data_IF_031670926322
#
_entry.id   IF_031670926322
#
_cell.length_a   1.000
_cell.length_b   1.000
_cell.length_c   1.000
_cell.angle_alpha   90.00
_cell.angle_beta   90.00
_cell.angle_gamma   90.00
#
_symmetry.space_group_name_H-M   'P 1'
#
loop_
_entity.id
_entity.type
_entity.pdbx_description
1 polymer ?
#
# COMPACT_ATOMS: atom_id res chain seq x y z
N UNK A 1 17.14 10.28 -12.73
CA UNK A 1 15.96 9.79 -11.92
C UNK A 1 16.29 8.09 -12.45
N UNK A 2 16.04 7.14 -11.56
CA UNK A 2 16.25 5.69 -12.20
C UNK A 2 14.97 5.47 -12.62
N UNK A 3 14.67 4.85 -13.79
CA UNK A 3 13.49 4.60 -14.56
C UNK A 3 13.51 2.78 -14.07
N UNK A 4 11.77 3.33 -13.41
CA UNK A 4 11.44 1.62 -12.99
C UNK A 4 10.51 0.75 -13.85
N UNK A 5 10.40 0.12 -14.25
CA UNK A 5 9.48 -0.81 -14.95
C UNK A 5 8.47 -0.85 -14.08
N UNK A 6 7.11 -0.30 -14.15
CA UNK A 6 5.70 -0.40 -12.89
C UNK A 6 4.80 -1.89 -13.61
N UNK A 7 4.41 -3.03 -12.92
CA UNK A 7 3.30 -3.46 -13.85
C UNK A 7 2.72 -4.84 -12.94
N UNK A 8 1.53 -5.18 -13.38
CA UNK A 8 1.09 -6.27 -12.20
C UNK A 8 2.01 -7.32 -11.89
N UNK A 9 2.15 -7.64 -10.78
CA UNK A 9 2.25 -9.01 -10.54
C UNK A 9 2.19 -10.24 -10.89
N UNK A 10 2.60 -10.90 -11.71
CA UNK A 10 2.16 -13.06 -11.79
C UNK A 10 2.71 -13.82 -10.77
N UNK A 11 2.07 -14.92 -10.91
CA UNK A 11 2.15 -16.00 -10.36
C UNK A 11 4.00 -16.22 -10.52
N UNK A 12 4.37 -16.07 -11.65
CA UNK A 12 6.13 -16.53 -11.70
C UNK A 12 6.65 -15.73 -11.00
N UNK A 13 6.22 -14.29 -10.43
CA UNK A 13 7.01 -13.16 -9.59
C UNK A 13 6.64 -13.79 -8.18
N UNK A 14 6.31 -14.39 -7.90
CA UNK A 14 5.80 -14.73 -6.21
C UNK A 14 6.76 -14.77 -5.64
N UNK A 15 7.58 -15.88 -6.09
CA UNK A 15 8.51 -16.42 -5.19
C UNK A 15 10.04 -15.55 -5.49
N UNK A 16 10.15 -14.48 -6.23
CA UNK A 16 11.40 -13.55 -6.43
C UNK A 16 10.96 -13.09 -5.56
N UNK A 17 9.79 -12.58 -5.42
CA UNK A 17 8.97 -11.33 -4.47
C UNK A 17 9.31 -11.51 -2.82
N UNK A 18 8.69 -13.12 -2.65
CA UNK A 18 8.73 -13.94 -1.27
C UNK A 18 10.83 -13.73 -0.98
N UNK A 19 11.43 -13.72 -1.62
CA UNK A 19 13.12 -14.38 -1.63
C UNK A 19 13.87 -13.09 -1.60
N UNK A 20 12.96 -12.24 -2.31
CA UNK A 20 13.78 -10.54 -1.84
C UNK A 20 13.35 -9.88 -0.75
N UNK A 21 11.78 -10.02 -0.82
CA UNK A 21 11.76 -9.17 0.67
C UNK A 21 12.27 -9.45 1.76
N UNK A 22 12.40 -11.19 1.79
CA UNK A 22 12.79 -11.82 3.22
C UNK A 22 14.39 -11.22 3.60
N UNK A 23 15.49 -10.76 3.08
CA UNK A 23 16.22 -10.32 2.40
C UNK A 23 16.67 -9.40 3.62
N UNK A 24 15.69 -8.47 3.95
CA UNK A 24 15.95 -7.03 4.51
C UNK A 24 15.35 -7.23 5.74
N UNK A 25 15.23 -8.51 6.03
CA UNK A 25 14.93 -8.95 7.94
C UNK A 25 13.25 -8.51 8.16
N UNK A 26 12.42 -8.62 7.13
CA UNK A 26 10.94 -8.27 6.91
C UNK A 26 10.19 -9.33 6.41
N UNK A 27 10.61 -10.83 6.96
CA UNK A 27 10.06 -11.60 5.80
C UNK A 27 8.24 -11.95 5.71
N UNK A 28 7.80 -11.43 4.72
CA UNK A 28 6.08 -11.66 4.72
C UNK A 28 6.33 -13.18 5.43
N UNK A 29 5.01 -13.79 5.42
CA UNK A 29 4.36 -15.01 6.03
C UNK A 29 4.50 -15.75 4.44
N UNK A 30 5.09 -16.99 5.06
CA UNK A 30 5.04 -18.19 3.29
C UNK A 30 3.95 -18.19 2.60
N UNK A 31 4.33 -18.09 1.18
CA UNK A 31 3.10 -18.19 0.39
C UNK A 31 2.23 -16.35 0.12
N UNK A 32 2.99 -15.36 0.79
CA UNK A 32 1.61 -14.30 0.88
C UNK A 32 1.89 -13.62 -0.45
N UNK A 33 2.72 -13.93 -1.42
CA UNK A 33 2.47 -13.02 -2.74
C UNK A 33 2.24 -14.09 -3.73
N UNK A 34 1.93 -15.74 -3.68
CA UNK A 34 1.10 -16.28 -4.23
C UNK A 34 -0.34 -16.12 -3.55
N UNK A 35 -0.34 -15.63 -2.52
CA UNK A 35 -2.07 -15.79 -2.29
C UNK A 35 -2.29 -14.67 -2.79
N UNK A 36 -1.60 -12.96 -2.50
CA UNK A 36 -2.05 -12.11 -3.76
C UNK A 36 -2.21 -12.17 -5.08
N UNK A 37 -1.45 -12.86 -5.71
CA UNK A 37 -1.88 -13.30 -7.01
C UNK A 37 -2.98 -14.18 -7.33
N UNK A 38 -2.95 -14.83 -6.06
CA UNK A 38 -4.61 -15.34 -6.98
C UNK A 38 -5.65 -14.62 -6.03
N UNK A 39 -5.61 -13.70 -4.98
CA UNK A 39 -6.79 -12.65 -4.82
C UNK A 39 -6.61 -11.82 -6.10
N UNK A 40 -5.97 -11.73 -6.70
CA UNK A 40 -5.81 -10.84 -8.21
C UNK A 40 -6.71 -11.44 -9.04
N UNK A 41 -6.47 -12.46 -9.45
CA UNK A 41 -7.11 -13.65 -10.61
C UNK A 41 -8.70 -13.28 -9.46
N UNK A 42 -8.57 -13.51 -8.48
CA UNK A 42 -10.76 -13.42 -8.01
C UNK A 42 -10.85 -12.16 -8.30
N UNK A 43 -10.20 -10.86 -8.93
CA UNK A 43 -10.31 -9.53 -8.93
C UNK A 43 -10.38 -8.99 -7.42
N UNK A 44 -10.21 -9.44 -6.56
CA UNK A 44 -10.14 -8.81 -5.28
C UNK A 44 -9.10 -7.75 -4.88
N UNK A 45 -8.20 -7.86 -5.47
CA UNK A 45 -6.75 -6.73 -5.62
C UNK A 45 -6.77 -6.92 -6.34
N UNK A 46 -5.54 -5.42 -6.76
CA UNK A 46 -4.07 -5.28 -7.97
C UNK A 46 -3.23 -5.73 -7.09
N UNK A 47 -2.04 -6.72 -7.28
CA UNK A 47 -0.82 -6.34 -6.99
C UNK A 47 0.32 -5.85 -8.20
N UNK A 48 0.84 -4.78 -7.53
CA UNK A 48 1.54 -3.98 -8.30
C UNK A 48 3.26 -4.69 -7.93
N UNK A 49 4.74 -4.53 -9.41
CA UNK A 49 5.39 -4.54 -8.72
C UNK A 49 6.03 -3.65 -9.13
N UNK A 50 7.68 -3.07 -9.13
CA UNK A 50 8.55 -2.07 -9.60
C UNK A 50 9.64 -3.10 -9.60
N UNK A 51 10.04 -3.24 -11.27
CA UNK A 51 11.89 -3.81 -11.41
C UNK A 51 12.41 -2.72 -11.95
N UNK A 52 13.68 -2.94 -11.37
CA UNK A 52 14.78 -2.07 -12.45
C UNK A 52 15.28 -3.39 -12.75
N UNK A 53 16.21 -3.46 -14.27
CA UNK A 53 16.83 -4.34 -14.74
C UNK A 53 17.18 -5.90 -14.42
N UNK A 54 15.40 -6.43 -14.29
CA UNK A 54 14.95 -7.25 -14.13
C UNK A 54 14.98 -7.92 -12.52
N UNK A 55 15.85 -6.54 -11.73
CA UNK A 55 15.55 -7.12 -10.50
C UNK A 55 14.26 -6.54 -9.71
N UNK A 56 13.46 -7.58 -8.67
CA UNK A 56 12.68 -6.69 -7.96
C UNK A 56 13.19 -5.86 -7.12
N UNK A 57 12.16 -4.56 -7.00
CA UNK A 57 12.65 -3.27 -6.36
C UNK A 57 11.46 -3.02 -5.53
N UNK A 58 10.59 -3.11 -5.27
CA UNK A 58 9.33 -2.93 -4.19
C UNK A 58 7.96 -3.32 -4.70
N UNK A 59 6.63 -2.86 -4.14
CA UNK A 59 5.38 -3.83 -4.40
C UNK A 59 4.20 -2.68 -3.56
N UNK A 60 3.28 -2.56 -4.03
CA UNK A 60 2.04 -1.93 -3.28
C UNK A 60 1.15 -3.01 -3.87
N UNK A 61 -0.17 -2.99 -2.75
CA UNK A 61 -1.66 -3.74 -3.50
C UNK A 61 -2.85 -2.75 -3.49
N UNK A 62 -3.59 -2.93 -4.37
CA UNK A 62 -4.66 -1.82 -4.49
C UNK A 62 -5.91 -3.23 -3.83
N UNK A 63 -6.30 -2.77 -2.58
CA UNK A 63 -7.67 -3.92 -1.95
C UNK A 63 -9.23 -3.05 -2.62
N UNK A 64 -9.65 -3.17 -3.37
CA UNK A 64 -11.00 -3.09 -3.99
C UNK A 64 -12.15 -2.70 -2.75
N UNK A 65 -12.41 -3.96 -2.11
CA UNK A 65 -13.13 -4.17 -1.05
C UNK A 65 -12.66 -3.88 0.39
N UNK A 66 -11.56 -3.05 0.66
CA UNK A 66 -10.68 -2.60 2.46
C UNK A 66 -11.52 -2.83 3.69
N UNK A 67 -11.12 -3.61 4.46
CA UNK A 67 -12.09 -3.98 5.73
C UNK A 67 -12.01 -2.48 7.10
N UNK A 68 -11.11 -1.51 5.89
CA UNK A 68 -11.74 0.11 7.57
C UNK A 68 -13.09 0.62 7.05
N UNK A 69 -13.75 0.91 8.31
CA UNK A 69 -15.30 0.95 7.92
C UNK A 69 -15.99 1.82 6.78
N UNK A 70 -14.93 3.44 6.67
CA UNK A 70 -15.46 4.29 6.31
C UNK A 70 -14.46 4.00 4.62
N UNK A 71 -13.81 3.34 4.36
CA UNK A 71 -13.54 3.10 3.02
C UNK A 71 -14.05 1.50 2.21
N UNK A 72 -14.73 1.19 2.98
CA UNK A 72 -15.47 0.00 2.85
C UNK A 72 -16.75 0.49 2.24
N UNK A 73 -17.69 1.02 3.63
CA UNK A 73 -19.05 1.81 3.40
C UNK A 73 -19.32 2.75 2.12
N UNK A 74 -18.16 3.34 1.64
CA UNK A 74 -18.08 4.41 0.63
C UNK A 74 -17.80 3.89 -0.85
N UNK A 75 -17.21 2.65 -0.91
CA UNK A 75 -16.37 2.01 -2.05
C UNK A 75 -14.93 3.06 -2.71
N UNK A 76 -14.48 3.11 -1.59
CA UNK A 76 -12.96 3.53 -1.58
C UNK A 76 -12.26 2.46 -1.54
N UNK A 77 -11.57 2.48 -2.64
CA UNK A 77 -10.28 0.97 -2.61
C UNK A 77 -9.28 2.01 -2.03
N UNK A 78 -8.23 1.33 -1.28
CA UNK A 78 -7.53 1.26 -0.35
C UNK A 78 -6.01 0.66 -1.19
N UNK A 79 -5.23 1.47 -1.23
CA UNK A 79 -3.61 1.41 -1.61
C UNK A 79 -3.16 0.86 -0.45
N UNK A 80 -2.67 -0.41 -0.24
CA UNK A 80 -1.75 -1.18 1.03
C UNK A 80 -0.45 -1.57 0.38
N UNK A 81 0.52 -2.02 1.79
CA UNK A 81 1.37 -2.66 1.87
C UNK A 81 2.56 -2.07 0.74
N UNK A 82 3.02 -0.80 0.75
CA UNK A 82 3.80 0.23 -0.72
C UNK A 82 4.79 -0.04 0.53
N UNK A 83 6.49 -0.67 -0.64
CA UNK A 83 7.18 -1.39 0.21
C UNK A 83 8.50 -1.36 -1.03
N UNK A 84 9.37 -0.01 -0.57
CA UNK A 84 10.42 -0.18 -1.51
C UNK A 84 11.81 -0.72 -1.04
N UNK A 85 12.58 -1.42 -1.23
CA UNK A 85 14.03 -2.08 -0.97
C UNK A 85 14.53 -1.21 -0.53
N UNK A 86 15.74 -1.18 0.69
CA UNK A 86 16.40 0.17 1.18
C UNK A 86 17.28 0.51 -0.24
N UNK A 87 17.61 -0.23 -0.81
CA UNK A 87 18.83 0.35 -1.95
C UNK A 87 18.68 0.93 -2.87
N UNK A 88 17.05 1.13 -3.22
CA UNK A 88 16.28 1.72 -4.16
C UNK A 88 15.60 2.75 -3.48
N UNK A 89 15.52 3.01 -2.42
CA UNK A 89 15.06 4.26 -1.75
C UNK A 89 15.32 5.70 -2.36
N UNK A 90 14.20 6.36 -1.96
CA UNK A 90 14.50 7.90 -2.69
C UNK A 90 15.08 7.64 -4.16
N UNK A 91 14.78 7.28 -4.79
CA UNK A 91 14.90 7.20 -6.50
C UNK A 91 13.80 6.93 -7.10
N UNK A 92 12.49 7.53 -6.31
CA UNK A 92 11.14 7.67 -7.05
C UNK A 92 10.56 6.46 -7.55
N UNK A 93 10.89 4.91 -7.22
CA UNK A 93 10.60 3.71 -7.40
C UNK A 93 8.59 4.21 -6.24
N UNK A 94 8.74 4.37 -5.63
CA UNK A 94 7.32 4.56 -4.31
C UNK A 94 6.56 5.45 -5.05
N UNK A 95 6.85 6.72 -5.37
CA UNK A 95 6.04 7.79 -6.14
C UNK A 95 5.32 6.74 -7.49
N UNK A 96 6.30 6.29 -8.44
CA UNK A 96 5.94 5.31 -9.78
C UNK A 96 4.67 4.41 -9.46
N UNK A 97 5.12 3.62 -8.19
CA UNK A 97 3.75 2.56 -8.12
C UNK A 97 2.40 2.93 -7.51
N UNK A 98 2.63 4.58 -6.73
CA UNK A 98 1.60 4.82 -6.19
C UNK A 98 0.90 5.87 -7.48
N UNK A 99 1.60 6.11 -8.71
CA UNK A 99 0.94 6.71 -9.66
C UNK A 99 0.34 5.58 -10.76
N UNK A 100 0.75 4.50 -10.90
CA UNK A 100 0.11 4.03 -11.21
C UNK A 100 -0.81 3.00 -10.59
N UNK A 101 -1.23 2.81 -9.42
CA UNK A 101 -1.89 2.71 -8.43
C UNK A 101 -3.28 3.55 -8.20
N UNK A 102 -2.97 4.82 -8.13
CA UNK A 102 -3.92 6.24 -8.60
C UNK A 102 -4.60 5.94 -9.90
N UNK A 103 -3.78 5.78 -11.14
CA UNK A 103 -4.07 5.87 -12.50
C UNK A 103 -5.35 4.33 -12.64
N UNK A 104 -5.14 3.27 -12.29
CA UNK A 104 -6.00 2.03 -12.12
C UNK A 104 -7.07 2.41 -11.05
N UNK A 105 -7.25 2.89 -9.94
CA UNK A 105 -8.06 3.09 -8.94
C UNK A 105 -8.76 4.48 -9.86
N UNK A 106 -8.41 5.30 -10.63
CA UNK A 106 -9.06 6.09 -11.58
C UNK A 106 -9.69 5.92 -12.74
N UNK A 107 -9.49 4.39 -12.80
CA UNK A 107 -10.56 4.16 -14.04
C UNK A 107 -11.77 3.27 -13.86
N UNK A 108 -12.14 3.23 -12.16
CA UNK A 108 -13.33 2.55 -11.75
C UNK A 108 -14.24 3.61 -10.69
N UNK A 109 -12.90 4.69 -10.01
CA UNK A 109 -13.50 5.11 -8.71
C UNK A 109 -12.63 6.80 -8.71
N UNK A 110 -13.57 7.49 -8.39
CA UNK A 110 -13.32 9.01 -8.23
C UNK A 110 -12.49 9.14 -7.06
N UNK A 111 -11.88 8.74 -5.78
CA UNK A 111 -11.30 8.71 -4.45
C UNK A 111 -10.24 7.35 -4.63
N UNK A 112 -9.15 7.99 -4.06
CA UNK A 112 -8.16 6.43 -3.49
C UNK A 112 -8.09 6.62 -1.98
N UNK A 113 -8.20 5.64 -1.22
CA UNK A 113 -8.10 5.45 0.29
C UNK A 113 -6.30 5.10 0.52
N UNK A 114 -5.73 5.42 1.67
CA UNK A 114 -4.72 5.44 2.05
C UNK A 114 -5.06 5.12 3.25
N UNK A 115 -3.80 3.82 4.41
CA UNK A 115 -3.70 4.40 5.51
C UNK A 115 -2.23 4.80 5.97
N UNK A 116 -2.09 5.11 7.16
CA UNK A 116 -0.38 5.09 7.46
C UNK A 116 -0.20 5.05 8.67
N UNK A 117 0.89 3.83 9.53
CA UNK A 117 1.19 3.99 11.03
C UNK A 117 1.52 5.10 11.41
N UNK A 118 1.13 5.16 13.16
CA UNK A 118 1.80 6.96 13.80
C UNK A 118 3.06 7.24 14.24
N UNK A 119 4.17 5.53 13.74
CA UNK A 119 5.18 6.02 14.79
C UNK A 119 6.19 6.12 13.55
N UNK A 120 7.59 6.68 14.19
CA UNK A 120 8.77 7.13 13.34
C UNK A 120 9.04 5.98 11.97
N UNK A 121 8.91 5.01 11.49
CA UNK A 121 8.95 4.27 10.64
C UNK A 121 8.13 4.67 9.37
N UNK A 122 7.00 5.22 9.36
CA UNK A 122 6.14 5.90 8.35
C UNK A 122 6.31 6.99 8.40
N UNK A 123 7.42 8.36 8.45
CA UNK A 123 7.52 9.58 8.44
C UNK A 123 7.44 9.91 7.10
N UNK A 124 8.29 8.98 6.24
CA UNK A 124 8.39 8.99 5.20
C UNK A 124 7.26 8.83 4.10
N UNK A 125 6.62 7.97 4.41
CA UNK A 125 5.03 7.33 3.72
C UNK A 125 4.22 8.53 3.81
N UNK A 126 4.24 8.90 5.19
CA UNK A 126 3.61 10.40 6.01
C UNK A 126 3.72 11.34 5.16
N UNK A 127 4.63 11.88 4.98
CA UNK A 127 4.90 12.92 4.38
C UNK A 127 4.85 13.16 2.75
N UNK A 128 5.10 11.90 2.00
CA UNK A 128 5.09 11.71 0.97
C UNK A 128 3.59 11.44 0.42
N UNK A 129 2.59 10.86 1.62
CA UNK A 129 1.37 10.57 0.66
C UNK A 129 0.62 11.96 0.86
N UNK A 130 0.79 13.18 2.06
CA UNK A 130 0.51 14.31 2.04
C UNK A 130 0.50 15.27 1.04
N UNK A 131 1.98 15.45 0.65
CA UNK A 131 2.60 15.92 -0.46
C UNK A 131 1.89 15.84 -1.80
N UNK A 132 1.44 14.57 -2.28
CA UNK A 132 0.22 13.89 -2.50
C UNK A 132 -0.80 14.44 -3.16
N UNK A 133 -1.34 15.08 -2.22
CA UNK A 133 -2.77 15.62 -1.99
C UNK A 133 -3.68 14.62 -1.08
N UNK A 134 -2.94 13.27 -0.59
CA UNK A 134 -3.85 12.67 0.58
C UNK A 134 -4.03 13.95 1.87
N UNK A 135 -5.08 13.84 2.54
CA UNK A 135 -5.99 14.61 3.35
C UNK A 135 -6.63 13.34 4.08
N UNK A 136 -6.54 13.69 5.68
CA UNK A 136 -7.25 13.21 6.59
C UNK A 136 -8.71 12.47 6.19
N UNK A 137 -8.82 11.47 6.50
CA UNK A 137 -10.40 11.09 6.25
C UNK A 137 -11.70 11.39 7.49
N UNK A 138 -11.07 12.47 8.52
CA UNK A 138 -12.11 13.45 9.11
C UNK A 138 -12.56 11.81 10.44
N UNK A 139 -12.40 10.69 10.37
CA UNK A 139 -12.57 9.61 11.33
C UNK A 139 -11.98 9.78 12.27
N UNK A 140 -10.67 10.08 12.24
CA UNK A 140 -9.57 9.58 13.08
C UNK A 140 -9.16 8.69 13.28
N UNK A 141 -8.35 8.18 14.27
CA UNK A 141 -7.58 7.18 14.54
C UNK A 141 -8.36 5.92 14.17
N UNK A 142 -8.11 4.83 14.07
CA UNK A 142 -8.35 3.09 14.15
C UNK A 142 -7.55 2.06 14.48
N UNK A 143 -7.95 1.24 15.40
CA UNK A 143 -7.24 0.06 15.87
C UNK A 143 -7.66 -0.96 15.21
N UNK A 144 -6.56 -1.47 14.80
CA UNK A 144 -7.36 -2.91 13.72
C UNK A 144 -8.39 -2.61 13.13
N UNK A 145 -8.74 -1.82 12.53
CA UNK A 145 -9.92 -1.34 11.46
C UNK A 145 -10.66 -1.21 12.24
N UNK A 146 -10.97 -1.09 13.43
CA UNK A 146 -11.62 -0.25 14.66
C UNK A 146 -11.87 1.35 14.79
N UNK A 147 -12.39 2.16 14.71
CA UNK A 147 -12.06 3.61 15.49
C UNK A 147 -12.08 3.47 16.81
N UNK A 148 -10.97 4.30 17.26
CA UNK A 148 -10.53 4.13 18.77
C UNK A 148 -11.09 5.48 19.35
N UNK A 149 -10.95 4.90 20.50
CA UNK A 149 -12.08 5.41 21.73
C UNK A 149 -11.57 6.39 22.70
N UNK A 150 -12.03 7.67 22.88
CA UNK A 150 -11.46 8.47 23.68
C UNK A 150 -11.33 7.78 25.21
N UNK A 151 -10.16 8.15 26.10
CA UNK A 151 -9.91 7.80 26.98
C UNK A 151 -9.24 5.99 27.14
N UNK A 152 -8.91 5.42 26.40
CA UNK A 152 -8.39 4.16 26.32
C UNK A 152 -7.08 4.29 25.24
N UNK A 153 -6.09 2.91 26.14
CA UNK A 153 -4.88 2.87 25.70
C UNK A 153 -4.85 1.60 24.63
N UNK A 154 -3.87 2.58 23.46
CA UNK A 154 -4.15 1.43 22.46
C UNK A 154 -1.79 1.26 22.02
N UNK A 155 -2.00 0.02 21.60
CA UNK A 155 -0.31 -0.01 20.97
C UNK A 155 -0.05 1.21 19.95
N UNK A 156 1.12 1.61 20.42
CA UNK A 156 1.95 2.36 18.71
C UNK A 156 2.49 1.53 18.17
N UNK A 157 1.58 0.44 17.11
CA UNK A 157 2.19 -0.83 16.81
C UNK A 157 1.71 -0.36 14.62
N UNK A 158 1.76 -1.50 14.21
CA UNK A 158 1.24 -1.10 12.88
C UNK A 158 -0.29 -0.91 11.98
N UNK A 159 -1.08 -1.38 13.57
CA UNK A 159 -2.29 -1.47 13.60
C UNK A 159 -2.90 -0.14 13.91
N UNK A 160 -2.02 0.28 14.77
CA UNK A 160 -2.70 1.84 14.77
C UNK A 160 -2.86 3.09 13.81
N UNK A 161 -4.10 3.05 12.75
CA UNK A 161 -3.56 3.95 11.73
C UNK A 161 -4.67 5.40 11.34
N UNK A 162 -3.92 6.04 10.49
CA UNK A 162 -4.69 7.51 10.48
C UNK A 162 -5.30 7.20 8.58
N UNK A 163 -6.48 6.97 8.77
CA UNK A 163 -6.89 7.20 7.15
C UNK A 163 -6.78 8.17 6.14
N UNK A 164 -6.37 8.24 5.22
CA UNK A 164 -6.52 9.24 4.05
C UNK A 164 -7.17 8.69 2.83
N UNK A 165 -7.90 10.52 2.33
CA UNK A 165 -8.23 9.59 0.81
C UNK A 165 -7.76 10.97 0.12
N UNK A 166 -7.57 10.85 -1.24
CA UNK A 166 -7.43 12.01 -2.16
C UNK A 166 -8.28 11.47 -3.72
N UNK A 167 -9.20 12.42 -3.52
CA UNK A 167 -9.70 12.71 -5.33
C UNK A 167 -8.98 12.56 -6.25
N UNK A 168 -9.32 11.65 -7.13
CA UNK A 168 -8.43 11.79 -8.49
C UNK A 168 -9.19 12.21 -9.48
N UNK A 169 -8.56 13.14 -10.45
CA UNK A 169 -8.88 13.55 -11.41
C UNK A 169 -8.34 13.08 -12.81
#
# INVERSE_FOLDING_TARGET
>A
MSTFTIRRATHADAERMQTSFARIGWPKPDGYFAACCAKQDAGELVLLMAEHEDAYVGHCKIIWTPAYPHFKENGIPEIQDLNVLGEYRRQGAASQLMDEAERIIGERCAVAGIGFGLYGDYGAAQRMYVLRGYVPDGRGIAYQDVYVKPGRSYPVDDDLVLGLVKRLT
#
